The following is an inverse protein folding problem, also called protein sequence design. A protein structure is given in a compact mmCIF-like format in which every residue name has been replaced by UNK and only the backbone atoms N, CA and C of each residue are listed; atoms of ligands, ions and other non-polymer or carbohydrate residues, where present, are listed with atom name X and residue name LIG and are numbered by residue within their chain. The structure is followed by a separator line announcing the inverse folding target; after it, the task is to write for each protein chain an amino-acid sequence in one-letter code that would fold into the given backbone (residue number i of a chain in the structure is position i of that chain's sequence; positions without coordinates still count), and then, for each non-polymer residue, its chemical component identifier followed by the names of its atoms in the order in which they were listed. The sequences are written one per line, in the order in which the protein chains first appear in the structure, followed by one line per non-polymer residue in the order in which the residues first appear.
data_IF_049212251572
#
_entry.id   IF_049212251572
#
_cell.length_a   1.000
_cell.length_b   1.000
_cell.length_c   1.000
_cell.angle_alpha   90.00
_cell.angle_beta   90.00
_cell.angle_gamma   90.00
#
_symmetry.space_group_name_H-M   'P 1'
#
loop_
_entity.id
_entity.type
_entity.pdbx_description
1 polymer ?
#
# COMPACT_ATOMS: atom_id res chain seq x y z
N UNK A 1 11.17 28.23 30.07
CA UNK A 1 11.11 28.63 29.15
C UNK A 1 10.33 27.82 28.06
N UNK A 2 9.91 27.41 27.58
CA UNK A 2 9.28 27.20 26.54
C UNK A 2 10.23 26.58 25.35
N UNK A 3 10.26 25.75 25.10
CA UNK A 3 11.09 24.90 23.96
C UNK A 3 10.53 25.28 22.40
N UNK A 4 10.80 25.85 22.05
CA UNK A 4 10.50 26.79 20.48
C UNK A 4 10.90 25.77 19.41
N UNK A 5 10.26 24.73 19.14
CA UNK A 5 11.01 23.76 17.47
C UNK A 5 11.10 24.53 16.90
N UNK A 6 12.17 24.37 15.96
CA UNK A 6 12.70 24.97 14.79
C UNK A 6 11.44 24.77 13.82
N UNK A 7 11.32 25.76 13.07
CA UNK A 7 10.17 25.36 11.91
C UNK A 7 11.14 24.45 10.77
N UNK A 8 10.82 23.36 10.34
CA UNK A 8 10.52 22.96 9.86
C UNK A 8 9.90 22.94 8.19
N UNK A 9 10.80 24.06 7.32
CA UNK A 9 10.00 24.14 5.89
C UNK A 9 9.88 23.24 5.02
N UNK A 10 8.41 23.16 3.92
CA UNK A 10 8.73 21.64 3.03
C UNK A 10 8.38 20.47 3.58
N UNK A 11 7.46 20.32 5.05
CA UNK A 11 7.22 18.91 5.28
C UNK A 11 5.57 18.95 4.73
N UNK A 12 5.16 20.32 4.14
CA UNK A 12 3.79 20.58 3.26
C UNK A 12 4.10 19.77 1.87
N UNK A 13 4.94 19.55 1.69
CA UNK A 13 4.90 19.29 0.01
C UNK A 13 5.78 17.41 0.00
N UNK A 14 5.56 17.00 1.00
CA UNK A 14 5.59 15.48 1.15
C UNK A 14 4.56 15.03 0.80
N UNK A 15 4.05 13.84 -0.39
CA UNK A 15 3.37 13.49 -1.03
C UNK A 15 3.62 12.14 -0.20
N UNK A 16 2.37 11.74 0.56
CA UNK A 16 2.41 10.27 1.20
C UNK A 16 1.33 8.98 0.82
N UNK A 17 1.76 7.77 0.52
CA UNK A 17 1.13 7.04 0.17
C UNK A 17 -0.15 6.72 0.52
N UNK A 18 -1.38 6.68 -0.15
CA UNK A 18 -2.70 6.40 -0.63
C UNK A 18 -2.98 5.03 0.24
N UNK A 19 -2.56 4.48 0.39
CA UNK A 19 -2.51 2.66 1.21
C UNK A 19 -2.04 2.37 2.17
N UNK A 20 -0.56 2.86 2.55
CA UNK A 20 0.10 2.87 3.84
C UNK A 20 0.28 4.32 4.82
N UNK A 21 -0.18 5.45 4.15
CA UNK A 21 0.28 6.60 4.83
C UNK A 21 1.78 6.74 5.02
N UNK A 22 2.64 5.75 4.11
CA UNK A 22 4.55 6.19 4.05
C UNK A 22 4.73 7.46 3.05
N UNK A 23 5.89 7.56 3.21
CA UNK A 23 6.12 8.40 2.42
C UNK A 23 6.10 7.81 0.69
N UNK A 24 5.66 8.62 -0.09
CA UNK A 24 5.54 8.14 -1.73
C UNK A 24 6.59 9.08 -2.51
N UNK A 25 7.13 8.16 -2.82
CA UNK A 25 8.42 8.19 -3.49
C UNK A 25 8.04 7.67 -5.53
N UNK A 26 7.87 6.92 -5.62
CA UNK A 26 7.26 6.11 -6.80
C UNK A 26 5.92 6.59 -7.31
N UNK A 27 5.78 7.08 -8.95
CA UNK A 27 4.60 6.99 -9.48
C UNK A 27 3.28 5.41 -9.83
N UNK A 28 2.49 5.44 -9.85
CA UNK A 28 1.60 3.84 -10.13
C UNK A 28 1.38 4.50 -11.79
N UNK A 29 0.80 3.22 -12.44
CA UNK A 29 0.16 3.61 -13.88
C UNK A 29 -0.78 4.31 -13.85
N UNK A 30 -1.89 4.44 -12.76
CA UNK A 30 -2.80 5.38 -12.64
C UNK A 30 -2.10 7.29 -12.40
N UNK A 31 -1.00 7.01 -12.36
CA UNK A 31 -0.37 8.50 -12.16
C UNK A 31 -0.01 8.54 -10.26
N UNK A 32 -0.59 7.65 -9.75
CA UNK A 32 -0.68 8.03 -8.00
C UNK A 32 0.40 7.28 -7.47
N UNK A 33 0.85 9.00 -6.69
CA UNK A 33 1.91 8.57 -5.66
C UNK A 33 1.54 7.89 -4.85
N UNK A 34 3.07 6.57 -4.62
CA UNK A 34 2.74 5.55 -3.68
C UNK A 34 4.26 5.30 -3.32
N UNK A 35 4.26 4.53 -2.38
CA UNK A 35 5.52 4.09 -1.78
C UNK A 35 5.88 2.46 -2.80
N UNK A 36 7.39 2.52 -2.41
CA UNK A 36 7.86 1.37 -3.55
C UNK A 36 7.01 0.26 -3.35
N UNK A 37 6.44 -0.37 -2.17
CA UNK A 37 5.52 -1.65 -1.87
C UNK A 37 4.14 -1.59 -2.93
N UNK A 38 4.03 -0.21 -3.08
CA UNK A 38 2.59 -0.05 -3.68
C UNK A 38 2.66 0.10 -4.80
N UNK A 39 3.57 0.17 -5.80
CA UNK A 39 4.21 0.01 -6.78
C UNK A 39 2.73 -0.43 -7.93
N UNK A 40 2.40 -1.66 -7.34
CA UNK A 40 1.59 -2.58 -8.49
C UNK A 40 0.03 -3.04 -8.66
N UNK A 41 -0.10 -1.86 -7.09
CA UNK A 41 -1.40 -1.79 -6.65
C UNK A 41 -2.14 -0.79 -7.08
N UNK A 42 -3.25 -1.10 -7.84
CA UNK A 42 -4.17 -0.60 -8.72
C UNK A 42 -5.47 -0.03 -7.70
N UNK A 43 -5.83 1.70 -7.55
CA UNK A 43 -6.76 2.03 -6.60
C UNK A 43 -8.00 1.80 -7.74
N UNK A 44 -9.01 0.53 -7.18
CA UNK A 44 -10.43 0.69 -7.42
C UNK A 44 -11.00 1.54 -7.95
N UNK A 45 -12.19 2.28 -9.17
CA UNK A 45 -12.63 2.76 -9.51
C UNK A 45 -13.84 2.95 -7.82
N UNK A 46 -14.05 4.12 -7.85
CA UNK A 46 -14.98 4.74 -6.77
C UNK A 46 -15.88 5.87 -7.27
N UNK A 47 -17.13 5.78 -6.66
CA UNK A 47 -17.99 7.09 -6.99
C UNK A 47 -18.20 8.04 -6.70
N UNK A 48 -18.28 9.38 -7.02
CA UNK A 48 -18.94 10.78 -6.68
C UNK A 48 -19.65 10.90 -5.42
N UNK A 49 -19.40 11.90 -4.62
CA UNK A 49 -21.04 12.08 -4.00
C UNK A 49 -21.84 11.98 -5.00
N UNK A 50 -21.96 13.02 -5.99
CA UNK A 50 -23.02 13.11 -7.00
C UNK A 50 -23.26 11.69 -7.83
N UNK A 51 -22.99 10.85 -7.66
CA UNK A 51 -23.01 8.98 -7.85
C UNK A 51 -22.52 8.84 -9.10
N UNK A 52 -21.94 9.69 -9.60
CA UNK A 52 -20.95 9.59 -10.99
C UNK A 52 -19.87 9.22 -10.94
N UNK A 53 -19.15 8.33 -11.80
CA UNK A 53 -17.71 8.35 -11.34
C UNK A 53 -16.10 8.58 -11.43
N UNK A 54 -15.06 8.59 -10.56
CA UNK A 54 -14.40 9.40 -10.30
C UNK A 54 -13.30 9.08 -11.49
N UNK A 55 -12.55 9.47 -12.53
CA UNK A 55 -11.47 8.96 -13.44
C UNK A 55 -10.20 9.51 -12.29
N UNK A 56 -9.46 8.55 -12.44
CA UNK A 56 -8.36 9.15 -11.78
C UNK A 56 -7.14 9.95 -13.19
N UNK A 57 -6.84 10.72 -13.31
CA UNK A 57 -5.75 12.02 -13.94
C UNK A 57 -4.72 12.34 -13.24
N UNK A 58 -3.76 12.36 -14.10
CA UNK A 58 -2.37 13.02 -13.53
C UNK A 58 -1.72 15.17 -13.93
N UNK A 59 -1.69 15.34 -13.16
CA UNK A 59 -1.63 16.83 -13.80
C UNK A 59 -0.07 17.00 -13.20
N UNK A 60 0.61 18.68 -13.02
CA UNK A 60 1.61 18.83 -12.73
C UNK A 60 1.62 19.14 -11.27
N UNK A 61 0.82 19.07 -10.60
CA UNK A 61 0.87 19.06 -8.82
C UNK A 61 0.57 17.69 -8.46
N UNK A 62 0.40 16.76 -9.10
CA UNK A 62 0.17 15.62 -8.53
C UNK A 62 -1.13 14.84 -9.41
N UNK A 63 -1.75 13.99 -8.71
CA UNK A 63 -2.93 12.96 -9.08
C UNK A 63 -4.34 13.92 -8.88
N UNK A 64 -5.50 14.22 -9.23
CA UNK A 64 -6.44 14.55 -9.34
C UNK A 64 -7.54 13.80 -9.91
N UNK A 65 -9.01 14.02 -8.99
CA UNK A 65 -9.89 12.55 -10.01
C UNK A 65 -10.78 14.05 -10.85
N UNK A 66 -11.15 13.58 -11.94
CA UNK A 66 -12.46 14.39 -12.40
C UNK A 66 -13.67 13.17 -12.15
N UNK A 67 -14.70 14.17 -11.60
CA UNK A 67 -16.01 13.73 -12.00
C UNK A 67 -16.65 14.21 -13.33
N UNK A 68 -17.54 13.79 -13.89
CA UNK A 68 -18.12 14.13 -15.19
C UNK A 68 -19.41 15.36 -14.49
N UNK A 69 -20.06 15.18 -13.42
CA UNK A 69 -21.02 16.34 -12.98
C UNK A 69 -20.67 17.44 -11.99
N UNK A 70 -19.34 17.16 -11.16
CA UNK A 70 -18.78 17.96 -10.24
C UNK A 70 -17.45 18.31 -10.63
N UNK A 71 -16.81 18.08 -11.54
CA UNK A 71 -15.27 18.40 -12.17
C UNK A 71 -14.28 17.95 -11.07
N UNK A 72 -13.35 18.77 -11.50
CA UNK A 72 -12.12 17.94 -10.92
C UNK A 72 -12.39 18.26 -9.09
N UNK A 73 -11.64 17.06 -8.52
CA UNK A 73 -11.59 16.89 -6.95
C UNK A 73 -9.93 16.73 -6.76
N UNK A 74 -9.47 17.43 -6.10
CA UNK A 74 -7.97 17.06 -4.93
C UNK A 74 -7.88 15.29 -4.47
N UNK A 75 -6.75 14.67 -4.97
CA UNK A 75 -6.77 13.16 -4.10
C UNK A 75 -7.04 13.09 -2.96
N UNK A 76 -6.96 14.34 -2.08
CA UNK A 76 -7.50 13.93 -0.79
C UNK A 76 -8.76 13.87 -0.21
N UNK A 77 -9.26 14.89 -0.71
CA UNK A 77 -11.10 14.58 -1.10
C UNK A 77 -11.78 13.48 -1.17
N UNK A 78 -11.04 12.91 -2.95
CA UNK A 78 -11.72 11.84 -3.39
C UNK A 78 -11.37 10.02 -2.31
N UNK A 79 -9.98 10.31 -2.02
CA UNK A 79 -9.88 9.69 -0.50
C UNK A 79 -10.99 9.31 0.57
N UNK A 80 -11.09 10.90 0.74
CA UNK A 80 -12.00 11.10 2.32
C UNK A 80 -13.37 10.08 1.43
N UNK A 81 -14.18 10.28 0.28
CA UNK A 81 -15.28 10.17 0.04
C UNK A 81 -15.11 8.77 -0.42
N UNK A 82 -14.12 7.81 -0.40
CA UNK A 82 -14.05 6.25 -0.95
C UNK A 82 -14.21 5.76 0.56
N UNK A 83 -13.64 6.50 1.54
CA UNK A 83 -13.84 6.23 3.18
C UNK A 83 -15.38 6.29 3.46
N UNK A 84 -16.01 7.17 3.07
CA UNK A 84 -17.30 7.45 3.59
C UNK A 84 -18.15 6.11 2.51
N UNK A 85 -18.11 5.85 1.11
CA UNK A 85 -19.00 5.09 0.61
C UNK A 85 -18.79 3.56 1.04
N UNK A 86 -17.36 3.12 1.10
CA UNK A 86 -17.40 1.81 1.44
C UNK A 86 -17.99 2.08 3.05
N UNK A 87 -18.28 2.81 3.51
CA UNK A 87 -18.76 2.57 5.46
C UNK A 87 -19.74 1.55 4.76
N UNK A 88 -20.66 2.86 4.19
CA UNK A 88 -22.30 2.53 4.18
C UNK A 88 -22.17 1.37 2.89
N UNK A 89 -21.65 0.23 2.74
CA UNK A 89 -21.63 -0.84 2.00
C UNK A 89 -21.54 -2.20 2.74
N UNK A 90 -20.80 -2.10 4.07
CA UNK A 90 -20.56 -3.13 4.81
C UNK A 90 -21.55 -3.73 5.57
N UNK A 91 -22.97 -3.56 5.38
CA UNK A 91 -24.45 -3.81 6.00
C UNK A 91 -25.62 -4.96 4.91
N UNK A 92 -24.70 -5.41 3.52
CA UNK A 92 -25.53 -5.58 2.78
C UNK A 92 -24.39 -6.71 1.94
N UNK A 93 -23.70 -7.41 2.99
CA UNK A 93 -23.47 -8.98 2.85
C UNK A 93 -22.93 -9.80 4.13
N UNK A 94 -23.84 -9.92 4.15
CA UNK A 94 -23.99 -11.36 5.20
C UNK A 94 -24.05 -12.65 4.50
N UNK A 95 -22.64 -14.01 4.42
CA UNK A 95 -22.88 -15.06 4.30
C UNK A 95 -23.08 -15.77 2.80
N UNK A 96 -22.22 -16.35 2.15
CA UNK A 96 -21.89 -17.36 2.75
C UNK A 96 -20.24 -17.33 2.66
N UNK A 97 -19.20 -17.51 4.02
CA UNK A 97 -18.10 -18.71 4.28
C UNK A 97 -17.59 -19.80 3.93
N UNK A 98 -17.63 -20.65 2.77
CA UNK A 98 -16.81 -21.77 2.75
C UNK A 98 -15.62 -21.65 4.25
N UNK A 99 -15.82 -23.17 5.01
CA UNK A 99 -15.37 -23.53 6.00
C UNK A 99 -13.61 -23.49 5.39
N UNK A 100 -12.92 -23.35 5.83
CA UNK A 100 -11.71 -23.48 5.89
C UNK A 100 -10.98 -24.44 6.63
N UNK A 101 -11.18 -25.79 6.08
CA UNK A 101 -10.39 -26.94 6.40
C UNK A 101 -9.16 -27.12 5.70
N UNK A 102 -8.29 -26.67 6.84
CA UNK A 102 -6.56 -26.03 6.27
C UNK A 102 -6.43 -27.25 7.57
N UNK A 103 -5.80 -28.48 7.01
CA UNK A 103 -4.98 -29.43 7.85
C UNK A 103 -3.58 -28.83 8.31
N UNK A 104 -3.14 -28.19 9.34
CA UNK A 104 -2.36 -28.25 10.51
C UNK A 104 -1.08 -29.63 9.74
N UNK A 105 0.22 -29.03 9.26
CA UNK A 105 1.24 -29.38 8.64
C UNK A 105 2.67 -28.47 8.89
N UNK A 106 2.52 -28.61 9.92
CA UNK A 106 3.69 -27.53 10.52
C UNK A 106 4.90 -28.13 10.50
N UNK A 107 5.72 -28.17 9.17
CA UNK A 107 7.20 -28.53 9.31
C UNK A 107 8.22 -27.65 9.47
N UNK A 108 8.24 -27.47 10.49
CA UNK A 108 9.65 -27.12 11.26
C UNK A 108 10.86 -26.94 10.39
N UNK A 109 11.23 -26.89 9.42
CA UNK A 109 12.67 -26.43 8.75
C UNK A 109 13.68 -25.55 9.28
N UNK A 110 13.95 -25.78 10.97
CA UNK A 110 14.87 -25.48 11.26
C UNK A 110 16.16 -26.15 10.59
N UNK A 111 17.04 -25.09 9.42
CA UNK A 111 17.82 -25.81 8.81
C UNK A 111 18.84 -25.55 9.91
N UNK A 112 19.33 -26.67 10.65
CA UNK A 112 21.00 -26.68 11.28
C UNK A 112 22.05 -26.51 10.38
N UNK A 113 23.01 -25.34 10.86
CA UNK A 113 23.93 -25.06 10.14
C UNK A 113 24.98 -26.65 10.54
N UNK A 114 25.09 -27.52 9.41
CA UNK A 114 26.47 -28.48 9.32
C UNK A 114 27.75 -27.67 9.95
N UNK A 115 27.94 -28.13 10.84
CA UNK A 115 29.35 -27.82 10.97
C UNK A 115 30.26 -29.24 10.33
N UNK A 116 31.18 -29.18 9.35
CA UNK A 116 32.29 -29.38 9.01
C UNK A 116 33.17 -29.72 9.78
N UNK A 117 33.45 -30.40 10.30
CA UNK A 117 35.01 -31.00 11.18
C UNK A 117 35.81 -32.23 9.93
N UNK A 118 37.12 -30.95 9.98
CA UNK A 118 38.00 -31.77 8.99
C UNK A 118 38.57 -32.54 10.00
N UNK A 119 39.00 -33.53 9.83
CA UNK A 119 40.28 -34.16 10.44
C UNK A 119 41.11 -34.56 9.85
N UNK A 120 42.15 -35.23 10.38
CA UNK A 120 43.31 -35.45 9.98
C UNK A 120 43.10 -36.19 8.93
N UNK A 121 42.46 -37.53 8.67
CA UNK A 121 42.29 -38.18 8.11
C UNK A 121 41.70 -37.90 6.70
N UNK A 122 41.01 -36.60 6.53
CA UNK A 122 40.46 -36.59 5.19
C UNK A 122 41.98 -35.94 3.96
N UNK A 123 42.41 -37.23 3.26
CA UNK A 123 43.27 -36.85 2.79
C UNK A 123 43.23 -36.54 0.84
N UNK A 124 42.20 -35.74 0.47
CA UNK A 124 41.63 -35.11 -0.56
C UNK A 124 41.79 -33.54 -0.32
N UNK A 125 42.38 -33.13 0.63
CA UNK A 125 42.51 -31.53 0.59
C UNK A 125 43.64 -30.46 -0.12
N UNK A 126 44.37 -31.74 -0.02
CA UNK A 126 46.19 -30.70 -0.94
C UNK A 126 46.38 -32.36 -2.45
N UNK A 127 45.92 -31.56 -3.22
CA UNK A 127 46.73 -31.79 -4.30
C UNK A 127 45.76 -30.04 -5.48
#
# INVERSE_FOLDING_TARGET
MGFKAKKSYGNYKRAMCPFCNGVATQKNEQGIDVCRMHTKSVLQDFKCTCGSWLEPRAGKFGTYFNCINCGNVNQSKALEIKTITTKNKIEDVLEDKPKPTFSNQTSTFRKERKVIEITTDDVEYFD
#
